data_IF_800455934206
#
_entry.id   IF_800455934206
#
_cell.length_a   1.000
_cell.length_b   1.000
_cell.length_c   1.000
_cell.angle_alpha   90.00
_cell.angle_beta   90.00
_cell.angle_gamma   90.00
#
_symmetry.space_group_name_H-M   'P 1'
#
loop_
_entity.id
_entity.type
_entity.pdbx_description
1 polymer ?
#
# COMPACT_ATOMS: atom_id res chain seq x y z
N UNK A 1 -7.30 14.97 -6.82
CA UNK A 1 -8.71 13.78 -7.28
C UNK A 1 -8.29 14.01 -8.95
N UNK A 2 -6.66 14.17 -9.02
CA UNK A 2 -6.29 14.19 -10.53
C UNK A 2 -6.36 12.37 -11.01
N UNK A 3 -6.31 11.74 -10.00
CA UNK A 3 -6.53 10.26 -10.41
C UNK A 3 -7.10 9.51 -10.67
N UNK A 4 -8.56 9.89 -10.89
CA UNK A 4 -10.30 8.93 -11.04
C UNK A 4 -10.34 9.05 -12.41
N UNK A 5 -10.73 8.57 -13.21
CA UNK A 5 -11.05 8.12 -14.23
C UNK A 5 -12.59 7.59 -14.32
N UNK A 6 -13.34 7.59 -15.49
CA UNK A 6 -14.50 6.41 -15.83
C UNK A 6 -14.09 5.26 -15.70
N UNK A 7 -15.16 3.80 -15.19
CA UNK A 7 -14.27 2.80 -14.86
C UNK A 7 -14.24 2.43 -16.70
N UNK A 8 -13.05 2.03 -17.05
CA UNK A 8 -12.96 0.91 -17.95
C UNK A 8 -14.07 -0.12 -18.36
N UNK A 9 -14.17 -0.45 -19.39
CA UNK A 9 -15.03 -0.96 -19.57
C UNK A 9 -14.62 -2.52 -19.54
N UNK A 10 -13.58 -3.26 -19.76
CA UNK A 10 -12.90 -4.49 -19.12
C UNK A 10 -13.20 -4.58 -17.71
N UNK A 11 -13.13 -3.48 -16.89
CA UNK A 11 -12.95 -3.52 -15.80
C UNK A 11 -14.12 -2.99 -14.99
N UNK A 12 -15.17 -2.93 -15.78
CA UNK A 12 -16.91 -2.81 -15.21
C UNK A 12 -17.45 -3.60 -14.52
N UNK A 13 -18.15 -3.42 -13.88
CA UNK A 13 -19.18 -4.46 -13.15
C UNK A 13 -20.45 -3.89 -13.09
N UNK A 14 -21.37 -4.99 -12.42
CA UNK A 14 -22.97 -4.61 -11.81
C UNK A 14 -22.76 -4.04 -10.29
N UNK A 15 -22.91 -2.81 -10.48
CA UNK A 15 -23.21 -1.26 -9.51
C UNK A 15 -24.15 -2.06 -8.24
N UNK A 16 -25.37 -2.59 -9.16
CA UNK A 16 -26.55 -2.81 -8.19
C UNK A 16 -26.25 -3.79 -7.57
N UNK A 17 -25.85 -4.88 -7.68
CA UNK A 17 -25.26 -5.98 -6.83
C UNK A 17 -24.62 -5.66 -5.83
N UNK A 18 -23.41 -4.66 -6.36
CA UNK A 18 -22.67 -4.21 -5.17
C UNK A 18 -23.49 -3.26 -3.89
N UNK A 19 -24.35 -2.99 -4.44
CA UNK A 19 -24.79 -1.75 -3.37
C UNK A 19 -25.66 -2.86 -2.51
N UNK A 20 -26.45 -3.76 -3.47
CA UNK A 20 -27.31 -4.12 -2.65
C UNK A 20 -27.31 -5.54 -1.73
N UNK A 21 -25.50 -5.97 -1.84
CA UNK A 21 -24.99 -6.74 -0.76
C UNK A 21 -24.05 -5.70 0.09
N UNK A 22 -24.09 -4.62 -0.12
CA UNK A 22 -23.81 -3.34 0.91
C UNK A 22 -24.39 -2.88 1.87
N UNK A 23 -25.83 -2.97 1.53
CA UNK A 23 -27.07 -2.32 2.18
C UNK A 23 -26.89 -2.45 3.29
N UNK A 24 -26.66 -3.38 3.70
CA UNK A 24 -26.63 -3.79 5.63
C UNK A 24 -25.42 -3.41 6.65
N UNK A 25 -24.14 -2.54 5.89
CA UNK A 25 -23.07 -2.44 6.19
C UNK A 25 -23.29 -0.64 6.26
N UNK A 26 -24.07 -0.06 5.21
CA UNK A 26 -23.97 1.80 4.75
C UNK A 26 -25.63 1.95 4.89
N UNK A 27 -25.79 3.20 5.45
CA UNK A 27 -27.29 3.76 5.32
C UNK A 27 -27.25 4.38 4.21
N UNK A 28 -27.38 3.99 3.21
CA UNK A 28 -27.00 4.49 2.05
C UNK A 28 -28.50 3.72 0.94
N UNK A 29 -29.45 4.77 0.22
CA UNK A 29 -30.62 4.02 -0.35
C UNK A 29 -30.00 4.20 -1.67
N UNK A 30 -29.26 5.41 -2.62
CA UNK A 30 -28.88 4.98 -3.88
C UNK A 30 -27.52 5.05 -4.16
N UNK A 31 -27.72 4.66 -5.38
CA UNK A 31 -26.60 4.05 -5.95
C UNK A 31 -25.71 5.06 -6.18
N UNK A 32 -24.25 4.81 -6.00
CA UNK A 32 -23.13 5.25 -6.37
C UNK A 32 -22.67 5.76 -7.29
N UNK A 33 -22.02 7.07 -7.60
CA UNK A 33 -21.33 7.06 -8.90
C UNK A 33 -20.11 6.49 -8.83
N UNK A 34 -19.98 5.40 -9.66
CA UNK A 34 -18.27 5.04 -9.82
C UNK A 34 -17.44 5.07 -10.36
N UNK A 35 -16.33 5.49 -9.87
CA UNK A 35 -15.06 6.17 -10.91
C UNK A 35 -14.11 5.14 -10.42
N UNK A 36 -12.61 4.99 -11.39
CA UNK A 36 -11.68 4.04 -11.21
C UNK A 36 -10.75 4.44 -11.03
N UNK A 37 -9.21 4.23 -10.08
CA UNK A 37 -7.89 5.18 -9.77
C UNK A 37 -7.31 4.57 -10.67
N UNK A 38 -6.66 5.44 -11.56
CA UNK A 38 -5.69 5.34 -12.72
C UNK A 38 -4.13 4.62 -11.70
N UNK A 39 -4.20 4.41 -10.72
CA UNK A 39 -2.73 3.94 -9.85
C UNK A 39 -3.40 3.03 -9.23
N UNK A 40 -2.43 1.64 -9.01
CA UNK A 40 -2.62 0.99 -8.74
C UNK A 40 -2.50 -0.64 -9.32
N UNK A 41 -1.24 -0.65 -9.51
CA UNK A 41 -0.32 -1.88 -10.22
C UNK A 41 -0.85 -3.35 -10.09
N UNK A 42 -1.15 -3.62 -8.58
CA UNK A 42 -1.55 -4.79 -8.25
C UNK A 42 -2.90 -4.93 -8.17
N UNK A 43 -3.95 -3.72 -7.98
CA UNK A 43 -5.41 -4.59 -7.69
C UNK A 43 -6.21 -3.36 -8.16
N UNK A 44 -7.26 -3.28 -8.72
CA UNK A 44 -8.14 -2.43 -9.43
C UNK A 44 -8.97 -2.20 -7.76
N UNK A 45 -9.22 -0.55 -8.25
CA UNK A 45 -9.37 0.04 -6.82
C UNK A 45 -10.50 1.01 -7.48
N UNK A 46 -11.68 1.75 -6.95
CA UNK A 46 -12.52 1.82 -7.15
C UNK A 46 -13.35 3.04 -6.10
N UNK A 47 -13.75 4.24 -6.89
CA UNK A 47 -14.59 4.86 -5.82
C UNK A 47 -15.84 4.90 -6.17
N UNK A 48 -16.76 4.51 -4.72
CA UNK A 48 -17.76 4.71 -5.04
C UNK A 48 -18.24 5.78 -4.12
N UNK A 49 -19.37 6.81 -5.03
CA UNK A 49 -19.54 8.65 -4.37
C UNK A 49 -20.72 8.21 -4.02
N UNK A 50 -20.94 7.97 -3.06
CA UNK A 50 -22.69 8.54 -2.48
C UNK A 50 -22.80 9.79 -2.18
N UNK A 51 -24.09 10.03 -2.12
CA UNK A 51 -24.12 12.41 -1.58
C UNK A 51 -23.10 12.61 -0.65
N UNK A 52 -23.50 12.22 0.24
CA UNK A 52 -23.07 12.06 1.65
C UNK A 52 -21.39 11.18 2.13
N UNK A 53 -21.05 10.13 1.42
CA UNK A 53 -20.37 8.98 1.97
C UNK A 53 -19.26 9.12 0.61
N UNK A 54 -17.67 8.53 0.50
CA UNK A 54 -17.07 7.88 -0.45
C UNK A 54 -16.32 6.91 -0.01
N UNK A 55 -16.40 5.85 -0.30
CA UNK A 55 -16.28 4.92 -0.44
C UNK A 55 -15.46 4.21 -0.90
N UNK A 56 -14.26 3.28 -0.78
CA UNK A 56 -13.26 2.37 -1.78
C UNK A 56 -13.58 0.90 -1.85
N UNK A 57 -13.47 0.64 -2.93
CA UNK A 57 -14.14 -0.74 -3.47
C UNK A 57 -12.54 -1.33 -3.68
N UNK A 58 -11.72 -2.62 -3.56
CA UNK A 58 -10.55 -2.90 -4.24
C UNK A 58 -11.05 -4.72 -4.47
N UNK A 59 -10.37 -5.05 -5.47
CA UNK A 59 -10.74 -6.33 -5.98
C UNK A 59 -9.52 -6.42 -6.84
N UNK A 60 -8.75 -7.97 -7.10
CA UNK A 60 -8.20 -8.42 -7.82
C UNK A 60 -8.49 -8.37 -9.08
N UNK A 61 -7.29 -8.37 -9.98
CA UNK A 61 -7.56 -8.43 -11.49
C UNK A 61 -8.02 -9.08 -11.86
N UNK A 62 -8.56 -9.28 -13.05
CA UNK A 62 -9.27 -9.89 -13.83
C UNK A 62 -8.47 -10.85 -14.62
N UNK A 63 -7.49 -12.09 -14.76
CA UNK A 63 -7.23 -13.11 -15.23
C UNK A 63 -6.44 -14.24 -14.19
N UNK A 64 -5.53 -14.56 -15.15
CA UNK A 64 -4.59 -15.55 -14.30
C UNK A 64 -3.61 -15.11 -13.27
N UNK A 65 -3.79 -15.18 -11.86
CA UNK A 65 -3.44 -14.91 -10.61
C UNK A 65 -2.03 -15.68 -10.22
N UNK A 66 -0.45 -14.80 -9.82
CA UNK A 66 0.15 -15.43 -8.82
C UNK A 66 -0.98 -16.09 -7.79
N UNK A 67 -0.50 -17.26 -7.23
CA UNK A 67 -1.60 -17.78 -6.45
C UNK A 67 -1.37 -17.32 -5.05
N UNK A 68 -0.13 -16.50 -4.48
CA UNK A 68 -0.32 -15.70 -3.18
C UNK A 68 -0.33 -14.37 -3.35
N UNK A 69 -0.70 -13.35 -5.14
CA UNK A 69 -0.98 -12.33 -4.78
C UNK A 69 -2.54 -11.65 -5.15
N UNK A 70 -2.47 -10.61 -4.50
CA UNK A 70 -3.66 -10.35 -4.44
C UNK A 70 -4.64 -10.91 -3.41
N UNK A 71 -4.51 -11.08 -2.35
CA UNK A 71 -5.39 -11.83 -1.20
C UNK A 71 -5.78 -10.91 -0.24
N UNK A 72 -6.97 -10.63 -0.72
CA UNK A 72 -8.21 -9.37 -0.39
C UNK A 72 -8.71 -9.80 0.91
N UNK A 73 -8.84 -11.29 1.40
CA UNK A 73 -9.08 -11.62 2.24
C UNK A 73 -7.71 -11.24 3.60
N UNK A 74 -6.75 -11.70 3.41
CA UNK A 74 -5.63 -11.21 4.34
C UNK A 74 -5.23 -9.49 4.23
N UNK A 75 -5.48 -9.05 3.15
CA UNK A 75 -5.30 -7.66 3.54
C UNK A 75 -6.71 -6.55 3.90
N UNK A 76 -8.07 -7.08 4.12
CA UNK A 76 -9.28 -6.69 5.02
C UNK A 76 -8.67 -7.42 6.55
N UNK A 77 -8.27 -8.62 6.90
CA UNK A 77 -7.45 -8.92 8.22
C UNK A 77 -6.87 -7.82 9.13
N UNK A 78 -5.83 -7.92 8.25
CA UNK A 78 -4.68 -6.60 8.28
C UNK A 78 -5.31 -5.78 9.03
N UNK A 79 -5.52 -4.67 8.18
CA UNK A 79 -6.58 -3.75 8.06
C UNK A 79 -7.50 -3.42 9.20
N UNK A 80 -8.44 -4.39 9.75
CA UNK A 80 -9.70 -4.90 10.64
C UNK A 80 -8.75 -4.54 11.86
N UNK A 81 -7.72 -5.51 12.47
CA UNK A 81 -7.08 -5.68 13.44
C UNK A 81 -6.37 -4.62 14.06
N UNK A 82 -5.92 -3.45 12.85
CA UNK A 82 -4.46 -2.62 13.02
C UNK A 82 -5.27 -1.39 13.36
N UNK A 83 -6.97 -1.10 12.65
CA UNK A 83 -7.49 -0.06 12.71
C UNK A 83 -7.97 0.82 14.65
N UNK A 84 -7.70 -0.38 15.39
CA UNK A 84 -8.55 -0.37 16.63
C UNK A 84 -7.10 0.25 17.05
N UNK A 85 -5.97 -0.03 17.13
CA UNK A 85 -4.36 0.74 17.76
C UNK A 85 -3.52 1.31 17.20
N UNK A 86 -3.75 1.74 15.32
CA UNK A 86 -3.11 2.03 14.31
C UNK A 86 -4.32 3.57 13.67
N UNK A 87 -4.44 4.64 13.76
CA UNK A 87 -5.31 5.31 13.38
C UNK A 87 -5.37 5.25 12.00
N UNK A 88 -4.19 5.72 11.59
CA UNK A 88 -3.56 5.69 10.25
C UNK A 88 -4.51 4.77 8.82
N UNK A 89 -4.37 3.63 9.55
CA UNK A 89 -5.06 2.76 8.39
C UNK A 89 -6.29 2.95 8.01
N UNK A 90 -6.79 2.80 6.62
CA UNK A 90 -8.33 3.11 6.42
C UNK A 90 -9.19 1.99 7.53
N UNK A 91 -10.82 2.64 7.02
CA UNK A 91 -11.55 2.16 8.48
C UNK A 91 -12.33 0.74 7.43
N UNK A 92 -11.71 -0.64 6.84
CA UNK A 92 -12.50 -1.22 6.33
C UNK A 92 -13.91 -1.41 6.95
N UNK A 93 -14.45 -1.61 6.17
CA UNK A 93 -16.68 -1.99 6.54
C UNK A 93 -16.95 -3.18 6.07
N UNK A 94 -16.74 -3.95 4.92
CA UNK A 94 -17.21 -5.01 4.92
C UNK A 94 -16.49 -6.02 4.05
N UNK A 95 -15.77 -7.34 3.77
CA UNK A 95 -15.14 -8.64 2.75
C UNK A 95 -16.59 -8.95 2.41
N UNK A 96 -16.49 -8.89 0.96
CA UNK A 96 -17.23 -10.09 0.18
C UNK A 96 -16.61 -11.37 -0.66
N UNK A 97 -16.70 -12.73 -0.01
CA UNK A 97 -16.16 -13.44 -0.66
C UNK A 97 -17.36 -14.43 -1.53
N UNK A 98 -18.28 -14.09 -1.94
CA UNK A 98 -19.09 -14.29 -2.82
C UNK A 98 -18.90 -13.77 -4.19
N UNK A 99 -18.51 -14.50 -4.80
CA UNK A 99 -18.06 -14.21 -6.05
C UNK A 99 -19.04 -14.12 -7.30
N UNK A 100 -20.46 -14.61 -7.05
CA UNK A 100 -21.35 -13.94 -7.77
C UNK A 100 -21.73 -12.73 -8.15
N UNK A 101 -20.92 -11.91 -7.41
CA UNK A 101 -21.19 -10.27 -7.11
C UNK A 101 -20.65 -10.01 -7.84
N UNK A 102 -18.89 -9.82 -7.84
CA UNK A 102 -18.38 -9.60 -8.55
C UNK A 102 -17.23 -10.57 -9.59
N UNK A 103 -17.03 -11.76 -9.07
CA UNK A 103 -16.36 -12.74 -9.59
C UNK A 103 -14.95 -12.95 -9.34
N UNK A 104 -14.92 -12.22 -8.06
CA UNK A 104 -13.68 -12.31 -7.02
C UNK A 104 -14.19 -11.68 -5.81
N UNK A 105 -13.22 -12.45 -4.77
CA UNK A 105 -13.34 -11.78 -3.44
C UNK A 105 -12.57 -10.34 -4.03
N UNK A 106 -13.67 -9.40 -2.54
CA UNK A 106 -13.21 -8.14 -2.84
C UNK A 106 -14.00 -7.23 -1.32
N UNK A 107 -13.30 -6.43 -0.87
CA UNK A 107 -13.64 -5.57 -0.08
C UNK A 107 -13.63 -3.93 0.54
N UNK A 108 -14.34 -3.30 0.36
CA UNK A 108 -14.86 -2.17 0.79
C UNK A 108 -14.40 -1.14 1.86
N UNK A 109 -13.99 0.00 2.22
CA UNK A 109 -13.29 0.57 3.22
C UNK A 109 -13.66 1.95 2.86
N UNK A 110 -13.69 3.34 4.23
CA UNK A 110 -13.84 4.21 4.03
C UNK A 110 -12.40 4.94 3.05
N UNK A 111 -13.24 6.01 2.25
CA UNK A 111 -12.29 6.91 1.69
C UNK A 111 -11.58 7.64 2.66
N UNK A 112 -9.94 7.34 2.76
CA UNK A 112 -9.57 8.51 3.37
C UNK A 112 -9.50 9.73 3.01
N UNK A 113 -10.02 11.04 3.35
CA UNK A 113 -9.61 12.41 3.21
C UNK A 113 -8.30 12.95 2.86
N UNK A 114 -7.67 13.54 1.77
CA UNK A 114 -6.59 14.32 1.72
C UNK A 114 -5.69 14.31 0.52
N UNK A 115 -4.60 14.43 0.17
CA UNK A 115 -4.22 14.89 -1.26
C UNK A 115 -2.74 13.17 -0.95
N UNK A 116 -2.62 12.71 -1.86
CA UNK A 116 -1.43 11.81 -1.93
C UNK A 116 -0.69 12.74 -3.12
N UNK A 117 0.54 12.03 -2.66
CA UNK A 117 1.76 12.85 -3.60
C UNK A 117 2.32 11.90 -4.59
N UNK A 118 1.74 11.67 -6.12
CA UNK A 118 2.54 10.70 -6.72
C UNK A 118 3.85 11.23 -7.33
N UNK A 119 3.39 12.39 -7.62
CA UNK A 119 4.75 12.93 -9.00
C UNK A 119 5.56 14.34 -8.12
N UNK A 120 4.69 15.04 -7.83
CA UNK A 120 5.43 16.47 -7.22
C UNK A 120 4.71 16.66 -6.15
N UNK A 121 5.17 17.62 -5.09
CA UNK A 121 4.49 18.25 -3.85
C UNK A 121 3.83 19.13 -4.78
N UNK A 122 2.67 20.04 -4.45
CA UNK A 122 1.98 21.15 -4.78
C UNK A 122 3.08 22.31 -4.08
N UNK A 123 3.04 23.25 -5.11
CA UNK A 123 4.22 24.30 -5.15
C UNK A 123 3.64 25.75 -3.95
N UNK A 124 2.20 25.20 -3.77
CA UNK A 124 1.70 25.84 -2.42
C UNK A 124 2.31 25.58 -1.19
N UNK A 125 2.84 24.55 -1.17
CA UNK A 125 3.98 24.19 0.35
C UNK A 125 5.05 24.44 0.48
N UNK A 126 4.94 25.35 1.52
CA UNK A 126 5.91 25.95 1.60
C UNK A 126 7.64 24.77 2.02
N UNK A 127 8.82 25.47 2.65
CA UNK A 127 9.74 24.32 2.87
C UNK A 127 9.24 23.74 4.34
N UNK A 128 9.02 24.63 5.43
CA UNK A 128 8.70 24.31 6.51
C UNK A 128 7.74 23.33 6.70
N UNK A 129 6.48 23.28 5.83
CA UNK A 129 5.50 22.60 5.83
C UNK A 129 5.75 21.09 5.53
N UNK A 130 6.46 21.39 4.09
CA UNK A 130 6.98 19.99 3.98
C UNK A 130 7.88 18.74 5.08
N UNK A 131 8.39 19.95 5.78
CA UNK A 131 9.54 19.22 6.90
C UNK A 131 8.30 18.81 7.91
N UNK A 132 7.43 19.60 8.24
CA UNK A 132 6.54 19.48 9.56
C UNK A 132 6.00 17.95 8.82
N UNK A 133 5.77 18.05 7.39
CA UNK A 133 4.88 16.74 7.33
C UNK A 133 5.77 15.42 6.81
N UNK A 134 7.00 15.29 6.90
CA UNK A 134 8.42 14.75 6.57
C UNK A 134 8.22 13.98 8.12
N UNK A 135 8.12 14.91 8.83
CA UNK A 135 8.48 14.48 10.59
C UNK A 135 7.19 13.76 10.57
N UNK A 136 5.72 13.82 10.33
CA UNK A 136 4.40 12.99 10.39
C UNK A 136 4.72 11.64 9.98
N UNK A 137 5.58 11.41 8.84
CA UNK A 137 5.70 10.15 7.77
C UNK A 137 6.52 9.76 8.62
N UNK A 138 7.76 9.66 9.51
CA UNK A 138 8.96 9.34 9.94
C UNK A 138 8.27 8.76 11.71
N UNK A 139 7.57 9.56 11.58
CA UNK A 139 6.95 9.52 13.46
C UNK A 139 5.76 8.37 12.90
N UNK A 140 4.82 8.40 11.89
CA UNK A 140 3.38 7.88 11.52
C UNK A 140 4.88 5.91 11.45
N UNK A 141 5.45 5.65 10.88
CA UNK A 141 6.37 4.33 10.70
C UNK A 141 7.27 4.15 12.24
N UNK A 142 7.61 4.84 12.95
CA UNK A 142 8.06 4.58 14.09
C UNK A 142 6.70 4.23 15.12
N UNK A 143 5.57 4.66 14.98
CA UNK A 143 4.38 4.00 15.83
C UNK A 143 4.18 2.93 15.14
N UNK A 144 3.68 2.85 14.30
CA UNK A 144 3.29 1.48 13.69
C UNK A 144 4.73 0.24 14.32
N UNK A 145 5.94 0.23 14.13
CA UNK A 145 6.66 -0.42 14.86
C UNK A 145 6.28 -0.72 16.13
N UNK A 146 5.89 0.56 16.86
CA UNK A 146 5.65 0.35 17.99
C UNK A 146 4.32 -0.24 18.61
N UNK A 147 3.75 -0.83 17.75
CA UNK A 147 2.30 -1.64 17.93
C UNK A 147 2.56 -2.93 18.49
N UNK A 148 2.02 -3.48 18.84
CA UNK A 148 2.04 -4.98 19.74
C UNK A 148 2.02 -5.80 18.67
N UNK A 149 3.23 -6.78 18.31
CA UNK A 149 2.76 -7.70 17.10
C UNK A 149 1.92 -8.42 16.95
N UNK A 150 1.34 -8.74 18.69
CA UNK A 150 0.28 -9.70 18.57
C UNK A 150 -1.01 -9.48 18.30
N UNK A 151 -1.24 -8.13 17.80
CA UNK A 151 -2.13 -8.07 17.14
C UNK A 151 -2.35 -8.63 15.74
N UNK A 152 -1.10 -9.04 15.08
CA UNK A 152 -1.01 -10.04 13.53
C UNK A 152 -0.73 -11.45 14.21
N UNK A 153 -0.46 -11.69 15.06
CA UNK A 153 0.12 -13.08 15.68
C UNK A 153 0.23 -14.27 14.35
N UNK A 154 -0.64 -14.61 14.18
CA UNK A 154 -0.59 -15.27 12.68
C UNK A 154 0.15 -14.85 11.51
N UNK A 155 0.53 -13.40 11.43
CA UNK A 155 1.49 -13.28 10.42
C UNK A 155 2.81 -13.28 10.65
N UNK A 156 2.99 -13.80 12.32
CA UNK A 156 4.32 -14.00 12.84
C UNK A 156 4.96 -15.27 12.78
N UNK A 157 5.95 -15.27 11.54
CA UNK A 157 6.83 -16.64 11.49
C UNK A 157 8.00 -16.97 12.16
N UNK A 158 8.44 -16.15 13.05
CA UNK A 158 9.61 -16.19 14.19
C UNK A 158 10.80 -15.42 13.80
N UNK A 159 11.72 -15.72 14.36
CA UNK A 159 13.15 -14.88 14.49
C UNK A 159 13.67 -15.88 12.38
N UNK A 160 14.27 -14.67 11.99
CA UNK A 160 14.81 -15.00 10.95
C UNK A 160 14.18 -14.10 10.18
N UNK A 161 13.83 -13.16 9.57
CA UNK A 161 12.68 -12.31 8.90
C UNK A 161 13.91 -11.95 7.29
N UNK A 162 15.10 -11.38 7.96
CA UNK A 162 15.88 -10.76 6.76
C UNK A 162 16.00 -11.83 5.86
N UNK A 163 17.07 -13.28 6.57
CA UNK A 163 17.31 -14.59 5.52
C UNK A 163 16.53 -15.01 5.01
N UNK A 164 14.88 -14.96 5.83
CA UNK A 164 13.52 -15.68 4.53
C UNK A 164 13.46 -14.77 3.55
N UNK A 165 13.63 -13.61 3.71
CA UNK A 165 13.72 -12.28 2.37
C UNK A 165 14.02 -12.35 1.77
N UNK A 166 15.78 -12.45 1.25
CA UNK A 166 16.96 -12.66 0.59
C UNK A 166 16.68 -13.78 0.00
N UNK A 167 16.30 -15.25 0.57
CA UNK A 167 15.77 -16.66 -0.14
C UNK A 167 14.64 -16.40 -0.76
N UNK A 168 13.83 -15.85 -0.12
CA UNK A 168 12.46 -15.68 -0.88
C UNK A 168 12.42 -14.86 -2.05
N UNK A 169 13.23 -13.90 -2.22
CA UNK A 169 13.38 -13.03 -2.91
C UNK A 169 14.24 -13.53 -4.22
N UNK A 170 15.75 -14.17 -3.94
CA UNK A 170 16.49 -14.31 -4.97
C UNK A 170 15.73 -15.54 -5.91
N UNK A 171 15.09 -16.75 -4.77
CA UNK A 171 14.12 -17.49 -5.39
C UNK A 171 13.21 -17.67 -6.52
N UNK A 172 12.50 -16.00 -6.22
CA UNK A 172 11.78 -15.43 -7.19
C UNK A 172 12.04 -15.14 -8.62
N UNK A 173 12.95 -14.32 -8.18
CA UNK A 173 13.88 -13.69 -8.57
C UNK A 173 14.80 -14.90 -10.10
N UNK A 174 14.91 -15.84 -9.65
CA UNK A 174 15.71 -16.94 -10.55
C UNK A 174 14.11 -18.11 -11.31
N UNK A 175 12.90 -17.87 -10.61
CA UNK A 175 11.53 -18.75 -11.24
C UNK A 175 11.31 -17.52 -12.31
N UNK A 176 11.51 -15.93 -12.18
CA UNK A 176 11.16 -15.38 -13.49
C UNK A 176 11.90 -15.30 -14.13
N UNK A 177 13.42 -15.21 -14.62
CA UNK A 177 14.00 -14.85 -15.40
C UNK A 177 13.39 -16.05 -16.60
N UNK A 178 14.62 -14.58 -17.75
CA UNK A 178 14.30 -14.99 -19.11
C UNK A 178 15.61 -14.67 -19.80
N UNK A 179 15.99 -15.47 -20.97
CA UNK A 179 17.03 -15.56 -21.78
C UNK A 179 17.46 -14.05 -21.91
N UNK A 180 17.06 -12.87 -21.60
CA UNK A 180 17.30 -11.67 -22.47
C UNK A 180 17.42 -10.72 -20.87
N UNK A 181 17.41 -11.54 -19.95
CA UNK A 181 17.51 -10.43 -18.12
C UNK A 181 18.67 -10.68 -17.98
N UNK A 182 19.13 -10.09 -17.04
CA UNK A 182 20.81 -10.14 -16.22
C UNK A 182 20.65 -11.79 -15.01
N UNK A 183 21.60 -12.45 -14.87
CA UNK A 183 20.62 -13.32 -13.62
C UNK A 183 20.77 -12.87 -12.58
N UNK A 184 21.49 -11.87 -11.99
CA UNK A 184 21.82 -11.48 -10.56
C UNK A 184 22.50 -12.11 -9.70
N UNK A 185 23.46 -13.38 -10.08
CA UNK A 185 23.58 -14.36 -9.19
C UNK A 185 25.28 -13.53 -8.20
N UNK A 186 25.74 -12.55 -8.59
CA UNK A 186 26.61 -11.93 -8.05
C UNK A 186 26.09 -11.08 -6.56
N UNK A 187 24.79 -10.21 -7.04
CA UNK A 187 23.90 -9.72 -6.31
C UNK A 187 23.36 -10.77 -5.32
N UNK A 188 22.89 -11.90 -5.59
CA UNK A 188 21.99 -12.72 -4.55
C UNK A 188 22.99 -13.41 -3.95
N UNK A 189 24.47 -13.74 -4.16
CA UNK A 189 25.23 -14.08 -3.28
C UNK A 189 25.84 -12.85 -2.53
N UNK A 190 26.25 -11.84 -3.19
CA UNK A 190 26.64 -11.02 -2.33
C UNK A 190 24.99 -10.57 -1.04
N UNK A 191 23.99 -10.36 -1.13
CA UNK A 191 23.02 -10.51 -0.27
C UNK A 191 23.01 -11.58 1.32
N UNK A 192 23.80 -12.87 0.26
CA UNK A 192 23.00 -13.64 1.16
C UNK A 192 24.61 -13.89 2.14
N UNK A 193 25.59 -13.46 1.57
CA UNK A 193 26.95 -13.56 2.56
C UNK A 193 27.01 -12.03 3.63
N UNK A 194 26.20 -10.72 3.20
CA UNK A 194 26.05 -9.90 3.84
C UNK A 194 24.68 -9.80 4.78
N UNK A 195 23.99 -10.31 4.54
CA UNK A 195 22.71 -9.73 5.04
C UNK A 195 22.96 -9.84 6.62
N UNK A 196 22.20 -8.88 7.46
CA UNK A 196 22.21 -9.01 9.31
C UNK A 196 21.27 -9.65 9.90
N UNK A 197 21.16 -9.87 10.79
CA UNK A 197 20.85 -10.96 11.66
C UNK A 197 19.55 -9.69 12.41
N UNK A 198 18.30 -10.26 12.28
CA UNK A 198 17.19 -9.74 12.79
C UNK A 198 17.56 -8.70 14.01
N UNK A 199 17.35 -7.46 13.95
CA UNK A 199 17.62 -6.40 14.86
C UNK A 199 16.05 -6.19 15.64
N UNK A 200 14.78 -6.88 15.34
CA UNK A 200 13.50 -7.21 16.45
C UNK A 200 12.54 -7.58 15.77
N UNK A 201 11.42 -7.85 16.08
CA UNK A 201 10.23 -7.90 15.32
C UNK A 201 8.97 -7.43 15.83
N UNK A 202 8.56 -6.74 15.08
CA UNK A 202 7.22 -5.73 14.68
C UNK A 202 6.66 -5.76 13.75
N UNK A 203 5.36 -4.88 13.83
CA UNK A 203 4.65 -4.82 12.50
C UNK A 203 5.26 -3.74 11.76
N UNK A 204 5.48 -4.62 10.58
CA UNK A 204 6.13 -3.53 9.13
C UNK A 204 4.92 -3.07 8.26
N UNK A 205 5.14 -2.36 7.47
CA UNK A 205 4.30 -2.24 6.18
C UNK A 205 4.63 -2.82 4.78
N UNK A 206 5.76 -2.95 4.27
CA UNK A 206 6.44 -3.73 3.29
C UNK A 206 6.08 -2.53 2.37
N UNK A 207 5.69 -1.46 2.17
CA UNK A 207 5.99 -0.47 1.14
C UNK A 207 5.55 0.81 1.63
N UNK A 208 6.64 1.50 2.60
CA UNK A 208 6.26 3.10 3.57
C UNK A 208 6.76 3.44 2.46
N UNK A 209 6.31 4.64 1.61
CA UNK A 209 6.51 4.92 0.20
C UNK A 209 5.00 6.41 0.25
N UNK A 210 5.93 7.53 0.06
CA UNK A 210 5.24 8.80 0.22
C UNK A 210 3.94 8.62 -0.95
N UNK A 211 3.74 7.30 -1.90
CA UNK A 211 2.95 7.69 -3.03
C UNK A 211 1.33 6.75 -2.09
N UNK A 212 1.97 5.68 -1.06
CA UNK A 212 0.85 5.61 -0.11
C UNK A 212 0.27 6.06 0.73
N UNK A 213 1.24 7.48 1.38
CA UNK A 213 0.14 8.23 2.50
C UNK A 213 -0.71 9.22 1.52
N UNK A 214 -1.52 9.71 2.37
CA UNK A 214 -2.74 10.75 2.75
C UNK A 214 -2.17 11.56 3.51
N UNK A 215 -1.54 13.10 3.00
CA UNK A 215 -1.88 13.74 3.74
C UNK A 215 -3.00 15.00 3.86
N UNK A 216 -3.46 15.34 5.05
CA UNK A 216 -4.44 16.47 5.35
C UNK A 216 -2.99 17.94 5.15
N UNK A 217 -3.26 18.24 4.14
CA UNK A 217 -2.66 19.73 3.80
C UNK A 217 -3.22 21.16 4.98
N UNK A 218 -4.50 21.00 5.29
CA UNK A 218 -4.25 21.75 6.18
C UNK A 218 -3.89 21.49 7.18
N UNK A 219 -3.82 20.41 8.00
CA UNK A 219 -3.20 20.34 9.71
C UNK A 219 -1.75 19.64 9.39
N UNK A 220 -1.47 19.94 7.70
CA UNK A 220 0.10 19.44 7.72
C UNK A 220 0.84 17.73 8.12
N UNK A 221 -0.08 16.84 7.96
CA UNK A 221 0.19 15.87 8.72
C UNK A 221 -0.39 14.64 7.11
N UNK A 222 0.38 13.23 7.78
CA UNK A 222 -0.32 11.86 7.26
C UNK A 222 -1.29 12.17 8.23
N UNK A 223 -2.55 11.27 7.80
CA UNK A 223 -3.92 11.09 8.17
C UNK A 223 -4.20 9.87 7.53
N UNK A 224 -3.42 8.94 6.63
CA UNK A 224 -3.73 8.12 6.09
C UNK A 224 -2.64 7.20 5.82
N UNK A 225 -2.26 5.54 5.71
CA UNK A 225 -1.48 5.21 5.23
C UNK A 225 -2.22 3.87 4.82
N UNK A 226 -2.46 4.06 3.20
CA UNK A 226 -2.68 2.70 2.14
C UNK A 226 -1.41 1.64 1.78
N UNK A 227 -2.63 0.62 1.44
CA UNK A 227 -1.66 -0.24 0.36
C UNK A 227 -1.16 -1.22 0.97
N UNK A 228 -1.86 -2.07 2.21
CA UNK A 228 -1.19 -2.91 3.06
C UNK A 228 -1.28 -4.20 2.62
N UNK A 229 -1.09 -4.62 1.36
CA UNK A 229 -1.11 -6.03 0.38
C UNK A 229 0.40 -6.61 1.08
N UNK A 230 1.61 -5.90 1.67
CA UNK A 230 3.02 -6.18 2.10
C UNK A 230 2.79 -6.98 3.25
N UNK A 231 2.17 -6.16 4.19
CA UNK A 231 1.79 -5.61 5.84
C UNK A 231 2.48 -7.14 6.85
N UNK A 232 2.88 -7.55 7.35
CA UNK A 232 3.38 -8.40 7.95
C UNK A 232 3.77 -8.28 9.20
N UNK A 233 4.20 -8.86 10.48
CA UNK A 233 5.75 -9.36 11.45
C UNK A 233 6.29 -9.28 10.80
N UNK A 234 7.60 -8.57 10.62
CA UNK A 234 8.95 -8.56 10.28
C UNK A 234 9.79 -7.87 10.82
N UNK A 235 11.18 -7.29 10.32
CA UNK A 235 12.50 -6.48 11.14
C UNK A 235 12.14 -4.91 10.50
N UNK A 236 12.14 -4.68 11.11
CA UNK A 236 11.89 -2.70 11.58
C UNK A 236 13.04 -1.74 10.31
N UNK A 237 13.95 -3.08 10.82
CA UNK A 237 15.10 -2.13 9.41
C UNK A 237 14.91 -2.58 7.79
N UNK A 238 14.03 -4.18 7.89
CA UNK A 238 13.88 -4.05 6.57
C UNK A 238 12.59 -3.02 5.99
N UNK A 239 12.07 -2.95 6.36
CA UNK A 239 11.06 -1.79 6.39
C UNK A 239 10.92 -0.38 5.85
N UNK A 240 12.08 0.02 7.11
CA UNK A 240 12.82 1.51 6.77
C UNK A 240 13.74 1.17 5.52
N UNK A 241 14.39 0.16 5.13
CA UNK A 241 15.38 -0.34 4.19
C UNK A 241 14.61 0.11 2.68
N UNK A 242 13.60 -0.66 3.01
CA UNK A 242 12.51 -0.90 1.99
C UNK A 242 12.15 0.79 1.24
N UNK A 243 11.89 1.53 2.28
CA UNK A 243 11.34 2.70 2.24
C UNK A 243 12.11 3.98 2.01
N UNK A 244 13.37 3.42 2.38
CA UNK A 244 14.51 4.32 1.75
C UNK A 244 14.90 4.26 0.36
N UNK A 245 15.00 2.65 -0.15
CA UNK A 245 14.93 2.40 -1.64
C UNK A 245 14.30 3.12 -2.63
N UNK A 246 13.01 3.88 -2.31
CA UNK A 246 12.82 4.83 -3.32
C UNK A 246 12.84 6.21 -3.00
N UNK A 247 13.91 6.52 -2.51
CA UNK A 247 14.24 7.93 -1.94
C UNK A 247 15.43 8.14 -3.04
N UNK A 248 15.87 9.06 -3.81
CA UNK A 248 16.97 9.18 -4.89
C UNK A 248 17.23 10.74 -4.33
N UNK A 249 18.30 10.33 -3.43
CA UNK A 249 19.24 11.66 -3.37
C UNK A 249 19.62 12.93 -4.44
N UNK A 250 20.28 14.09 -4.50
CA UNK A 250 20.64 14.93 -5.09
C UNK A 250 21.98 14.38 -5.59
N UNK A 251 22.70 14.02 -4.87
CA UNK A 251 24.02 13.58 -5.11
C UNK A 251 24.31 11.69 -5.58
N UNK A 252 23.22 11.23 -5.66
CA UNK A 252 22.72 10.07 -6.75
C UNK A 252 23.13 10.18 -8.01
N UNK A 253 23.43 8.97 -8.59
CA UNK A 253 23.87 9.11 -10.22
C UNK A 253 22.50 9.67 -10.88
N UNK A 254 22.60 10.07 -11.92
CA UNK A 254 21.21 10.57 -12.77
C UNK A 254 20.70 9.74 -13.01
N UNK A 255 20.98 8.67 -13.01
CA UNK A 255 20.11 7.21 -13.64
C UNK A 255 19.18 6.98 -12.91
N UNK A 256 18.93 7.20 -11.33
CA UNK A 256 18.30 6.89 -10.29
C UNK A 256 17.62 8.30 -10.18
N UNK A 257 18.00 9.23 -10.38
CA UNK A 257 16.46 10.42 -10.81
C UNK A 257 15.72 10.17 -11.84
N UNK A 258 16.33 9.22 -12.87
CA UNK A 258 15.17 8.82 -13.89
C UNK A 258 14.74 7.84 -13.96
N UNK A 259 14.68 7.16 -12.96
CA UNK A 259 13.65 6.15 -12.24
C UNK A 259 12.74 5.96 -11.24
N UNK A 260 13.17 7.05 -10.53
CA UNK A 260 12.47 7.70 -9.53
C UNK A 260 11.41 7.95 -9.62
N UNK A 261 9.81 7.55 -8.52
CA UNK A 261 8.76 7.73 -8.80
C UNK A 261 8.67 8.41 -7.20
N UNK A 262 9.33 9.00 -6.76
CA UNK A 262 8.77 9.78 -5.68
C UNK A 262 8.82 11.40 -6.33
N UNK A 263 7.92 12.22 -5.15
CA UNK A 263 7.89 13.95 -5.38
C UNK A 263 9.37 14.40 -5.50
N UNK A 264 9.54 15.57 -6.71
CA UNK A 264 10.80 16.41 -7.29
C UNK A 264 11.05 17.17 -5.81
N UNK A 265 10.42 17.04 -4.91
CA UNK A 265 10.64 18.42 -3.74
C UNK A 265 11.30 17.52 -2.69
N UNK A 266 11.55 16.55 -2.91
CA UNK A 266 12.23 15.54 -1.71
C UNK A 266 13.65 16.21 -1.26
N UNK A 267 14.21 16.88 -2.16
CA UNK A 267 15.74 17.55 -1.39
C UNK A 267 15.20 19.15 -0.85
N UNK A 268 13.59 19.17 -0.24
CA UNK A 268 13.36 19.99 1.08
C UNK A 268 12.86 19.22 2.05
N UNK A 269 13.22 17.53 1.98
CA UNK A 269 13.12 16.86 3.39
C UNK A 269 14.31 16.99 3.49
#
# INVERSE_FOLDING_TARGET
MSDLTPVRDEDAFDIGKVHTWLAPYIAQSDLPEVFQFRSGASNLTYLLKYPDRKLVLRRPPVGTKAVSAHDMKREFLIQSRLKPVFDLVPNVIALCDDQSILGSDFYVMDAVQGEIFRRDVPETLRKEDISIMADSLVSGLARLHSVDASVLAELNKGQGYVARQVEGWSRRYRNALTDDVYDGEDVMAWLDANKPDDVGSCIIHGDWRIDNMVFDLGKKKLVGVLDWELATVGDPLMDLGSALAYWVDRDDEPMFASLRRQPSHLEAM
#
